data_IF_721669178852
#
_entry.id   IF_721669178852
#
_cell.length_a   1.000
_cell.length_b   1.000
_cell.length_c   1.000
_cell.angle_alpha   90.00
_cell.angle_beta   90.00
_cell.angle_gamma   90.00
#
_symmetry.space_group_name_H-M   'P 1'
#
loop_
_entity.id
_entity.type
_entity.pdbx_description
1 polymer ?
#
# COMPACT_ATOMS: atom_id res chain seq x y z
N UNK A 1 -24.40 22.54 -9.40
CA UNK A 1 -22.71 22.54 -9.29
C UNK A 1 -21.81 21.54 -8.62
N UNK A 2 -21.71 20.48 -9.26
CA UNK A 2 -21.04 19.16 -8.72
C UNK A 2 -19.51 18.89 -8.27
N UNK A 3 -19.03 19.41 -7.13
CA UNK A 3 -17.43 18.96 -6.79
C UNK A 3 -17.21 18.48 -6.44
N UNK A 4 -16.40 17.59 -7.06
CA UNK A 4 -15.58 16.04 -6.93
C UNK A 4 -14.54 16.14 -6.48
N UNK A 5 -13.87 15.38 -5.46
CA UNK A 5 -12.83 15.29 -4.76
C UNK A 5 -13.01 14.10 -4.11
N UNK A 6 -12.39 13.12 -4.37
CA UNK A 6 -11.64 11.59 -4.10
C UNK A 6 -10.56 11.99 -3.32
N UNK A 7 -10.27 12.16 -2.42
CA UNK A 7 -8.63 12.12 -2.24
C UNK A 7 -8.57 11.16 -1.43
N UNK A 8 -7.88 9.70 -1.77
CA UNK A 8 -7.01 9.16 -1.63
C UNK A 8 -5.53 9.32 -1.19
N UNK A 9 -5.35 9.69 -0.18
CA UNK A 9 -3.06 9.84 0.50
C UNK A 9 -3.29 9.08 1.59
N UNK A 10 -3.05 8.28 1.09
CA UNK A 10 -1.53 7.32 2.11
C UNK A 10 -0.21 8.56 2.01
N UNK A 11 -0.51 8.91 2.99
CA UNK A 11 0.89 9.88 3.76
C UNK A 11 0.92 10.42 5.06
N UNK A 12 1.79 9.83 5.78
CA UNK A 12 1.87 10.08 7.63
C UNK A 12 2.29 11.75 7.58
N UNK A 13 1.27 12.11 8.59
CA UNK A 13 1.85 13.11 9.63
C UNK A 13 1.85 13.10 10.85
N UNK A 14 2.27 12.97 11.84
CA UNK A 14 2.39 13.00 13.29
C UNK A 14 1.56 14.18 13.73
N UNK A 15 0.73 14.64 13.88
CA UNK A 15 -0.19 15.56 15.25
C UNK A 15 -0.66 15.09 16.23
N UNK A 16 0.36 15.34 17.36
CA UNK A 16 -0.60 15.04 18.83
C UNK A 16 -1.35 16.20 19.52
N UNK A 17 -2.24 16.21 19.19
CA UNK A 17 -3.13 16.74 20.24
C UNK A 17 -4.80 16.61 19.72
N UNK A 18 -5.24 15.93 21.12
CA UNK A 18 -6.63 15.76 20.95
C UNK A 18 -7.93 16.32 20.64
N UNK A 19 -9.15 15.79 19.98
CA UNK A 19 -10.46 15.68 20.35
C UNK A 19 -11.36 15.08 19.45
N UNK A 20 -11.72 13.81 19.96
CA UNK A 20 -12.46 12.37 19.66
C UNK A 20 -13.99 13.40 18.82
N UNK A 21 -13.32 13.34 17.59
CA UNK A 21 -13.94 13.52 16.92
C UNK A 21 -14.26 13.10 14.94
N UNK A 22 -15.14 12.16 14.55
CA UNK A 22 -14.83 11.23 13.75
C UNK A 22 -14.72 11.83 12.34
N UNK A 23 -13.35 11.75 11.88
CA UNK A 23 -12.67 12.34 11.18
C UNK A 23 -13.15 12.62 9.74
N UNK A 24 -14.52 11.99 9.43
CA UNK A 24 -15.46 11.88 8.35
C UNK A 24 -16.35 13.13 7.88
N UNK A 25 -16.27 13.47 6.67
CA UNK A 25 -16.47 14.57 6.04
C UNK A 25 -17.56 14.57 5.45
N UNK A 26 -17.86 15.28 4.93
CA UNK A 26 -19.61 15.74 3.72
C UNK A 26 -18.55 14.26 2.65
N UNK A 27 -17.68 14.69 2.07
CA UNK A 27 -17.23 13.55 1.25
C UNK A 27 -16.09 12.71 1.15
N UNK A 28 -15.69 12.77 2.39
CA UNK A 28 -14.58 11.94 2.55
C UNK A 28 -14.54 11.34 3.76
N UNK A 29 -14.41 9.80 3.70
CA UNK A 29 -14.78 8.39 5.01
C UNK A 29 -13.24 8.36 5.41
N UNK A 30 -13.06 8.57 6.50
CA UNK A 30 -11.57 7.85 7.63
C UNK A 30 -11.79 6.51 7.49
N UNK A 31 -11.21 5.45 7.51
CA UNK A 31 -11.05 3.88 8.19
C UNK A 31 -9.88 4.28 9.07
N UNK A 32 -9.73 3.58 9.95
CA UNK A 32 -8.72 3.51 10.74
C UNK A 32 -8.43 1.76 11.03
N UNK A 33 -7.37 1.29 11.66
CA UNK A 33 -6.93 0.02 12.18
C UNK A 33 -7.31 -0.88 10.80
N UNK A 34 -6.94 -0.56 9.91
CA UNK A 34 -6.98 -1.69 8.22
C UNK A 34 -6.00 -2.72 8.45
N UNK A 35 -6.89 -3.54 8.06
CA UNK A 35 -5.88 -5.30 7.87
C UNK A 35 -6.04 -5.64 6.60
N UNK A 36 -5.23 -6.17 6.10
CA UNK A 36 -5.24 -6.87 4.55
C UNK A 36 -5.70 -7.16 3.89
N UNK A 37 -7.42 -8.05 4.66
CA UNK A 37 -9.09 -8.12 4.30
C UNK A 37 -9.92 -7.17 4.00
N UNK A 38 -9.09 -5.88 4.76
CA UNK A 38 -9.71 -4.65 4.18
C UNK A 38 -9.72 -4.49 3.01
N UNK A 39 -9.08 -4.99 2.01
CA UNK A 39 -8.73 -5.04 0.38
C UNK A 39 -10.06 -5.19 -0.28
N UNK A 40 -10.74 -4.39 -0.78
CA UNK A 40 -12.09 -4.99 -1.22
C UNK A 40 -12.81 -3.63 -1.81
N UNK A 41 -14.05 -3.78 -2.91
CA UNK A 41 -14.90 -3.14 -3.34
C UNK A 41 -15.87 -1.87 -2.41
N UNK A 42 -15.46 -0.54 -2.26
CA UNK A 42 -15.79 0.29 -1.75
C UNK A 42 -17.03 0.94 -2.48
N UNK A 43 -18.41 1.29 -1.72
CA UNK A 43 -19.62 1.49 -2.46
C UNK A 43 -19.81 3.12 -1.63
N UNK A 44 -19.77 4.01 -2.37
CA UNK A 44 -20.43 5.00 -2.07
C UNK A 44 -22.00 5.28 -2.76
N UNK A 45 -23.29 5.89 -1.80
CA UNK A 45 -24.45 5.88 -2.08
C UNK A 45 -25.10 6.98 -1.27
N UNK A 46 -25.86 8.00 -2.46
CA UNK A 46 -26.35 9.05 -2.21
C UNK A 46 -28.06 8.87 -2.62
N UNK A 47 -28.65 9.61 -1.72
CA UNK A 47 -30.22 9.23 -2.06
C UNK A 47 -30.88 10.57 -1.98
N UNK A 48 -31.95 11.06 -2.62
CA UNK A 48 -32.43 12.09 -2.70
C UNK A 48 -34.13 11.33 -1.92
N UNK A 49 -34.62 12.84 -1.25
CA UNK A 49 -35.69 12.20 -0.63
C UNK A 49 -37.04 12.61 -1.26
N UNK A 50 -37.99 12.32 -0.86
CA UNK A 50 -39.30 12.48 -1.21
C UNK A 50 -39.66 14.06 -1.65
N UNK A 51 -40.68 13.98 -3.18
CA UNK A 51 -41.35 13.15 -3.50
C UNK A 51 -40.48 12.23 -4.73
N UNK A 52 -39.78 12.46 -4.92
CA UNK A 52 -38.43 11.84 -6.44
C UNK A 52 -37.35 11.52 -5.97
N UNK A 53 -37.57 9.98 -4.99
CA UNK A 53 -36.62 9.17 -4.70
C UNK A 53 -34.87 8.97 -5.94
N UNK A 54 -34.40 9.10 -6.12
CA UNK A 54 -33.13 9.09 -6.51
C UNK A 54 -32.44 8.45 -6.01
N UNK A 55 -31.22 7.67 -6.14
CA UNK A 55 -30.23 7.07 -5.61
C UNK A 55 -28.99 6.89 -6.42
N UNK A 56 -27.98 7.22 -6.32
CA UNK A 56 -26.94 7.40 -7.20
C UNK A 56 -25.77 6.58 -6.59
N UNK A 57 -25.26 5.52 -7.35
CA UNK A 57 -24.12 4.42 -6.72
C UNK A 57 -22.89 4.79 -7.33
N UNK A 58 -21.69 5.00 -6.81
CA UNK A 58 -20.06 4.59 -7.39
C UNK A 58 -19.59 3.66 -6.62
N UNK A 59 -18.38 2.88 -6.98
CA UNK A 59 -18.15 2.05 -6.48
C UNK A 59 -16.46 2.11 -6.57
N UNK A 60 -15.55 2.06 -5.89
CA UNK A 60 -13.99 1.62 -5.88
C UNK A 60 -13.56 0.63 -5.45
N UNK A 61 -12.55 0.39 -6.31
CA UNK A 61 -11.64 -0.87 -5.29
C UNK A 61 -10.53 0.00 -4.19
N UNK A 62 -10.36 -0.57 -3.31
CA UNK A 62 -9.02 -0.49 -2.52
C UNK A 62 -8.16 -1.68 -1.93
N UNK A 63 -6.84 -1.35 -2.20
CA UNK A 63 -6.22 -2.47 -1.65
C UNK A 63 -4.78 -1.53 -1.23
N UNK A 64 -4.70 -2.55 -0.07
CA UNK A 64 -4.04 -2.26 1.37
C UNK A 64 -2.45 -3.12 0.49
N UNK A 65 -1.67 -2.19 0.72
CA UNK A 65 -0.01 -2.32 0.67
C UNK A 65 0.58 -1.93 1.98
N UNK A 66 1.75 -3.34 2.27
CA UNK A 66 2.60 -3.08 3.30
C UNK A 66 3.97 -3.35 2.80
N UNK A 67 4.46 -2.52 2.36
CA UNK A 67 6.25 -2.74 1.82
C UNK A 67 6.87 -2.87 3.21
N UNK A 68 7.85 -3.87 2.59
CA UNK A 68 8.92 -3.90 3.69
C UNK A 68 9.71 -2.93 4.23
N UNK A 69 10.02 -2.72 5.74
CA UNK A 69 10.06 -1.55 7.01
C UNK A 69 11.97 -1.60 6.35
N UNK A 70 12.59 -2.64 5.91
CA UNK A 70 14.02 -2.41 5.87
C UNK A 70 14.30 -2.77 3.65
N UNK A 71 15.33 -2.53 3.55
CA UNK A 71 16.14 -2.73 2.86
C UNK A 71 16.33 -4.33 2.80
N UNK A 72 16.18 -5.00 1.64
CA UNK A 72 16.76 -6.86 1.80
C UNK A 72 18.44 -6.77 1.99
N UNK A 73 18.34 -8.60 3.07
CA UNK A 73 19.62 -8.54 3.61
C UNK A 73 20.26 -9.17 2.72
N UNK A 74 21.47 -9.31 2.55
CA UNK A 74 22.11 -10.14 1.59
C UNK A 74 23.20 -10.68 2.57
N UNK A 75 23.13 -12.37 2.63
CA UNK A 75 23.85 -13.33 3.57
C UNK A 75 24.69 -14.49 2.47
N UNK A 76 25.59 -14.52 2.92
CA UNK A 76 26.66 -16.20 2.11
C UNK A 76 27.50 -15.71 1.19
N UNK A 77 27.83 -14.15 1.02
CA UNK A 77 28.97 -13.83 0.33
C UNK A 77 29.95 -13.30 0.93
N UNK A 78 30.94 -14.05 0.18
CA UNK A 78 32.46 -14.13 0.28
C UNK A 78 32.97 -13.32 -0.14
N UNK A 79 34.16 -12.30 0.82
CA UNK A 79 34.64 -11.00 0.51
C UNK A 79 35.50 -11.08 -0.89
N UNK A 80 35.83 -12.07 -1.35
CA UNK A 80 36.60 -12.46 -2.68
C UNK A 80 36.66 -13.88 -3.43
N UNK A 81 36.16 -13.79 -4.44
CA UNK A 81 36.40 -15.10 -5.55
C UNK A 81 37.00 -15.22 -7.00
N UNK A 82 37.46 -16.39 -7.08
CA UNK A 82 38.46 -16.70 -8.14
C UNK A 82 37.52 -16.69 -9.12
N UNK A 83 38.08 -16.05 -10.77
CA UNK A 83 37.20 -15.95 -12.26
C UNK A 83 37.32 -17.41 -12.07
N UNK A 84 35.76 -17.87 -12.39
CA UNK A 84 35.34 -19.79 -12.79
C UNK A 84 34.50 -19.30 -11.15
N UNK A 85 34.55 -19.02 -10.45
CA UNK A 85 33.71 -19.89 -9.25
C UNK A 85 32.61 -19.15 -8.97
N UNK A 86 31.31 -19.74 -8.47
CA UNK A 86 30.18 -20.06 -8.36
C UNK A 86 30.13 -19.35 -7.68
N UNK A 87 28.74 -18.06 -7.28
CA UNK A 87 28.44 -16.96 -6.61
C UNK A 87 27.33 -17.61 -5.85
N UNK A 88 27.05 -17.92 -4.64
CA UNK A 88 25.74 -18.40 -4.31
C UNK A 88 25.97 -17.46 -3.00
N UNK A 89 24.74 -16.41 -2.83
CA UNK A 89 24.31 -15.98 -1.63
C UNK A 89 22.72 -15.61 -1.30
N UNK A 90 22.39 -15.69 -0.26
CA UNK A 90 20.83 -15.60 0.15
C UNK A 90 20.52 -13.72 -0.11
N UNK A 91 18.90 -13.84 -0.45
CA UNK A 91 18.83 -12.35 -0.61
C UNK A 91 17.28 -12.64 0.19
N UNK A 92 17.16 -12.27 1.43
CA UNK A 92 15.87 -12.06 2.05
C UNK A 92 15.32 -10.76 2.74
N UNK A 93 14.09 -10.64 2.12
CA UNK A 93 13.07 -9.66 2.75
C UNK A 93 12.65 -9.39 3.58
N UNK A 94 12.72 -8.20 4.11
CA UNK A 94 11.49 -8.34 5.53
C UNK A 94 10.12 -8.50 4.64
N UNK A 95 9.11 -8.68 6.11
CA UNK A 95 7.98 -8.98 5.58
C UNK A 95 7.31 -7.56 4.88
N UNK A 96 6.54 -8.29 3.42
CA UNK A 96 5.42 -7.50 3.26
C UNK A 96 4.63 -7.93 2.57
N UNK A 97 3.66 -7.17 2.71
CA UNK A 97 1.94 -6.90 1.41
C UNK A 97 1.87 -6.40 -0.01
N UNK A 98 1.66 -7.20 -0.54
CA UNK A 98 1.74 -8.66 -1.10
C UNK A 98 3.40 -8.94 -1.01
N UNK A 99 4.03 -10.15 -1.26
CA UNK A 99 5.34 -10.59 -1.11
C UNK A 99 6.45 -10.16 -2.30
N UNK A 100 7.25 -9.47 -1.67
CA UNK A 100 8.29 -8.70 -2.37
C UNK A 100 8.98 -9.58 -3.28
N UNK A 101 9.06 -8.99 -4.59
CA UNK A 101 10.19 -9.75 -5.54
C UNK A 101 11.78 -9.20 -5.12
N UNK A 102 12.15 -9.96 -5.42
CA UNK A 102 13.90 -9.84 -5.46
C UNK A 102 14.13 -10.44 -6.70
N UNK A 103 15.59 -9.50 -7.05
CA UNK A 103 15.88 -9.69 -8.33
C UNK A 103 17.57 -9.76 -7.64
N UNK A 104 18.74 -10.42 -8.77
CA UNK A 104 20.16 -9.80 -8.41
C UNK A 104 20.44 -9.24 -9.39
N UNK A 105 21.45 -8.59 -8.96
CA UNK A 105 22.24 -7.64 -10.39
C UNK A 105 23.57 -7.37 -9.67
N UNK A 106 24.57 -7.92 -10.95
CA UNK A 106 25.84 -7.96 -10.55
C UNK A 106 26.14 -6.40 -11.75
N UNK A 107 27.22 -5.49 -11.12
CA UNK A 107 27.44 -4.17 -12.13
C UNK A 107 26.12 -3.62 -12.66
N UNK A 108 24.73 -3.67 -11.88
CA UNK A 108 24.13 -2.69 -13.01
C UNK A 108 23.18 -3.81 -13.30
N UNK A 109 23.40 -4.89 -14.02
CA UNK A 109 23.11 -5.83 -15.05
C UNK A 109 22.48 -6.88 -14.04
N UNK A 110 21.34 -7.68 -14.14
CA UNK A 110 20.45 -8.54 -13.85
C UNK A 110 21.05 -10.01 -14.42
N UNK A 111 21.47 -10.91 -12.87
CA UNK A 111 21.42 -12.06 -13.31
C UNK A 111 20.86 -12.72 -12.95
N UNK A 112 19.55 -12.52 -11.79
CA UNK A 112 19.17 -13.81 -11.03
C UNK A 112 17.67 -13.20 -10.96
N UNK A 113 16.54 -13.60 -10.71
CA UNK A 113 15.43 -13.30 -9.59
C UNK A 113 14.79 -14.74 -9.20
#
# INVERSE_FOLDING_TARGET
>A
MYFWHMKLETSFNCVHRGREESESGLTSVTLRDLTFESSGSYKCEVSTEAPDFKTVLKNKFMSIWAPPRSDPDVEGLRPSYYIGDLVSGNCTSASSYPPASLAWYLNGQQVGT
#
